data_IF_878420608853
#
_entry.id   IF_878420608853
#
_cell.length_a   1.000
_cell.length_b   1.000
_cell.length_c   1.000
_cell.angle_alpha   90.00
_cell.angle_beta   90.00
_cell.angle_gamma   90.00
#
_symmetry.space_group_name_H-M   'P 1'
#
loop_
_entity.id
_entity.type
_entity.pdbx_description
1 polymer ?
#
# COMPACT_ATOMS: atom_id res chain seq x y z
N UNK A 1 7.25 -20.25 1.55
CA UNK A 1 6.56 -20.47 -0.39
C UNK A 1 5.13 -20.61 -0.02
N UNK A 2 4.79 -19.79 -1.04
CA UNK A 2 3.47 -19.24 -1.47
C UNK A 2 3.16 -20.29 -2.38
N UNK A 3 1.94 -21.06 -1.74
CA UNK A 3 1.02 -21.53 -3.62
C UNK A 3 -0.35 -20.89 -3.58
N UNK A 4 -0.42 -20.52 -4.89
CA UNK A 4 -1.40 -19.97 -5.03
C UNK A 4 -2.79 -20.98 -5.54
N UNK A 5 -2.48 -22.36 -5.34
CA UNK A 5 -2.98 -23.47 -6.03
C UNK A 5 -3.28 -23.41 -7.14
N UNK A 6 -3.40 -22.53 -8.28
CA UNK A 6 -3.47 -22.36 -9.62
C UNK A 6 -2.98 -21.42 -10.25
N UNK A 7 -2.31 -21.86 -11.44
CA UNK A 7 -1.06 -20.36 -11.90
C UNK A 7 -2.63 -19.22 -11.93
N UNK A 8 -1.94 -18.30 -11.77
CA UNK A 8 -2.50 -17.08 -12.12
C UNK A 8 -1.53 -15.75 -12.43
N UNK A 9 -2.05 -14.73 -13.49
CA UNK A 9 -1.47 -13.67 -13.51
C UNK A 9 -1.40 -12.81 -12.34
N UNK A 10 0.32 -12.62 -12.15
CA UNK A 10 0.73 -11.57 -10.98
C UNK A 10 0.75 -10.65 -11.48
N UNK A 11 0.49 -9.56 -10.92
CA UNK A 11 0.63 -7.72 -11.40
C UNK A 11 2.49 -7.46 -10.26
N UNK A 12 2.46 -7.98 -9.20
CA UNK A 12 3.73 -8.29 -8.07
C UNK A 12 3.47 -8.33 -7.01
N UNK A 13 4.43 -8.20 -6.22
CA UNK A 13 4.59 -8.98 -4.96
C UNK A 13 5.21 -7.64 -3.78
N UNK A 14 4.11 -7.36 -2.73
CA UNK A 14 4.37 -6.40 -1.54
C UNK A 14 5.17 -6.72 -0.41
N UNK A 15 6.11 -6.33 -0.14
CA UNK A 15 6.73 -7.26 1.17
C UNK A 15 6.88 -6.00 2.36
N UNK A 16 6.31 -6.02 3.39
CA UNK A 16 6.62 -4.72 4.70
C UNK A 16 7.01 -6.12 5.38
N UNK A 17 7.52 -5.24 6.63
CA UNK A 17 8.45 -5.61 8.24
C UNK A 17 9.58 -6.55 7.57
N UNK A 18 10.33 -6.16 6.64
CA UNK A 18 11.47 -7.21 6.15
C UNK A 18 12.60 -6.86 7.69
N UNK A 19 13.52 -7.39 8.26
CA UNK A 19 14.79 -6.95 9.28
C UNK A 19 16.03 -7.58 8.17
N UNK A 20 15.28 -7.61 6.71
CA UNK A 20 16.89 -7.95 5.93
C UNK A 20 17.00 -6.73 4.47
N UNK A 21 17.78 -6.39 4.05
CA UNK A 21 18.29 -5.55 2.87
C UNK A 21 17.64 -5.92 1.32
N UNK A 22 17.65 -7.49 1.52
CA UNK A 22 17.43 -7.73 0.37
C UNK A 22 17.22 -9.27 0.07
N UNK A 23 16.62 -9.68 -0.82
CA UNK A 23 16.09 -10.72 -1.27
C UNK A 23 16.24 -11.68 -2.82
N UNK A 24 16.49 -12.93 -2.73
CA UNK A 24 15.97 -13.19 -4.39
C UNK A 24 14.33 -13.89 -4.46
N UNK A 25 13.38 -13.11 -5.45
CA UNK A 25 12.42 -13.79 -5.59
C UNK A 25 12.13 -14.97 -6.42
N UNK A 26 11.75 -16.04 -6.40
CA UNK A 26 11.89 -17.50 -7.27
C UNK A 26 10.76 -17.80 -7.39
N UNK A 27 10.04 -17.59 -8.58
CA UNK A 27 9.21 -17.94 -9.26
C UNK A 27 9.02 -18.77 -10.35
N UNK A 28 7.38 -19.22 -10.05
CA UNK A 28 7.30 -20.57 -11.14
C UNK A 28 5.77 -20.85 -11.26
N UNK A 29 5.55 -21.45 -12.69
CA UNK A 29 4.25 -22.03 -13.09
C UNK A 29 3.89 -23.27 -12.68
N UNK A 30 4.84 -23.83 -11.59
CA UNK A 30 4.88 -25.27 -10.93
C UNK A 30 5.43 -25.00 -9.54
N UNK A 31 4.75 -26.34 -8.33
CA UNK A 31 5.00 -25.96 -7.28
C UNK A 31 6.41 -26.87 -6.90
N UNK A 32 6.62 -27.55 -8.32
CA UNK A 32 8.35 -27.71 -8.26
C UNK A 32 9.36 -27.32 -8.57
N UNK A 33 9.40 -26.00 -8.80
CA UNK A 33 10.54 -25.14 -9.72
C UNK A 33 11.23 -25.40 -10.82
N UNK A 34 10.71 -26.62 -11.27
CA UNK A 34 12.16 -27.06 -12.08
C UNK A 34 12.43 -26.21 -13.52
N UNK A 35 11.17 -25.54 -14.14
CA UNK A 35 11.49 -23.97 -14.78
C UNK A 35 11.08 -22.83 -14.07
N UNK A 36 11.75 -22.41 -13.14
CA UNK A 36 11.79 -21.04 -12.18
C UNK A 36 12.33 -19.90 -12.63
N UNK A 37 12.12 -18.84 -12.34
CA UNK A 37 12.76 -17.37 -12.92
C UNK A 37 13.31 -17.01 -11.55
N UNK A 38 14.17 -16.35 -11.64
CA UNK A 38 14.56 -16.00 -10.19
C UNK A 38 15.27 -14.53 -10.22
N UNK A 39 15.53 -13.88 -9.35
CA UNK A 39 15.40 -12.16 -9.53
C UNK A 39 15.62 -11.93 -7.93
N UNK A 40 16.81 -11.23 -8.02
CA UNK A 40 17.59 -10.24 -6.86
C UNK A 40 16.83 -9.27 -6.78
N UNK A 41 16.23 -8.56 -5.74
CA UNK A 41 15.39 -7.05 -5.45
C UNK A 41 16.25 -6.65 -3.99
N UNK A 42 16.01 -5.17 -3.98
CA UNK A 42 16.63 -4.93 -2.90
C UNK A 42 15.27 -3.94 -2.28
N UNK A 43 15.03 -4.17 -0.74
CA UNK A 43 13.86 -3.64 -0.09
C UNK A 43 14.54 -2.36 -0.02
N UNK A 44 13.77 -1.25 0.66
CA UNK A 44 13.93 0.00 0.98
C UNK A 44 13.45 0.36 2.63
N UNK A 45 14.73 1.04 3.01
CA UNK A 45 13.88 1.16 4.50
C UNK A 45 12.86 2.35 4.57
N UNK A 46 11.42 2.01 5.49
CA UNK A 46 11.07 3.25 5.77
C UNK A 46 11.36 3.70 6.92
N UNK A 47 11.54 4.27 7.49
CA UNK A 47 12.29 5.43 8.84
C UNK A 47 11.50 5.63 9.49
N UNK A 48 9.86 5.92 9.12
CA UNK A 48 8.75 6.03 9.66
C UNK A 48 8.31 4.78 10.70
N UNK A 49 8.32 3.58 9.90
CA UNK A 49 7.61 2.23 10.34
C UNK A 49 9.09 1.78 10.86
N UNK A 50 10.12 1.61 11.13
CA UNK A 50 11.54 1.09 11.43
C UNK A 50 11.92 -0.09 10.65
N UNK A 51 10.99 0.01 9.21
CA UNK A 51 10.81 -1.30 8.48
C UNK A 51 11.70 -1.51 7.38
N UNK A 52 11.85 -2.54 6.97
CA UNK A 52 12.23 -2.87 5.27
C UNK A 52 11.33 -3.56 4.65
N UNK A 53 10.35 -2.29 3.44
CA UNK A 53 9.20 -2.70 2.42
C UNK A 53 9.88 -2.97 1.07
N UNK A 54 8.85 -3.19 0.26
CA UNK A 54 8.89 -2.98 -1.19
C UNK A 54 8.08 -3.40 -2.50
N UNK A 55 7.93 -3.14 -2.99
CA UNK A 55 6.47 -3.49 -4.01
C UNK A 55 7.66 -3.84 -5.34
N UNK A 56 7.27 -5.46 -6.03
CA UNK A 56 8.01 -5.82 -6.79
C UNK A 56 6.80 -5.96 -7.84
N UNK A 57 7.42 -5.44 -9.12
CA UNK A 57 6.31 -5.43 -10.40
C UNK A 57 6.64 -7.18 -10.95
N UNK A 58 5.66 -7.94 -11.18
CA UNK A 58 5.78 -9.69 -11.28
C UNK A 58 4.46 -9.84 -12.71
N UNK A 59 5.04 -9.27 -13.50
CA UNK A 59 4.10 -9.06 -14.87
C UNK A 59 4.10 -10.91 -15.47
N UNK A 60 3.74 -12.06 -14.30
CA UNK A 60 3.84 -13.37 -14.75
C UNK A 60 2.86 -13.82 -14.44
N UNK A 61 2.78 -15.35 -15.32
CA UNK A 61 2.11 -16.53 -15.34
C UNK A 61 2.76 -17.39 -13.91
N UNK A 62 2.19 -17.62 -12.88
CA UNK A 62 3.00 -17.85 -11.51
C UNK A 62 1.67 -18.45 -10.82
N UNK A 63 2.39 -20.00 -10.31
CA UNK A 63 1.32 -21.11 -9.35
C UNK A 63 2.05 -20.62 -7.95
N UNK A 64 3.46 -20.36 -8.09
CA UNK A 64 4.30 -20.42 -6.75
C UNK A 64 5.73 -19.40 -6.52
N UNK A 65 5.91 -18.89 -5.22
CA UNK A 65 6.65 -18.24 -5.06
C UNK A 65 7.35 -18.55 -3.90
N UNK A 66 9.00 -17.91 -4.15
CA UNK A 66 9.20 -18.30 -2.64
C UNK A 66 10.53 -16.77 -2.75
N UNK A 67 10.62 -17.16 -1.42
CA UNK A 67 11.69 -15.50 -1.13
C UNK A 67 12.96 -16.81 -0.80
N UNK A 68 13.84 -15.94 -1.29
CA UNK A 68 15.16 -16.40 -0.94
C UNK A 68 15.83 -15.27 0.04
N UNK A 69 16.38 -15.39 1.28
CA UNK A 69 17.66 -14.69 1.66
C UNK A 69 18.92 -14.74 1.75
N UNK A 70 19.71 -14.38 0.97
CA UNK A 70 20.78 -14.64 0.78
C UNK A 70 21.62 -14.24 1.96
N UNK A 71 22.63 -15.06 2.73
CA UNK A 71 23.74 -14.89 3.35
C UNK A 71 23.63 -13.63 4.20
N UNK A 72 23.03 -13.12 5.05
CA UNK A 72 23.06 -11.36 5.40
C UNK A 72 23.16 -12.07 6.97
N UNK A 73 23.24 -10.44 7.36
CA UNK A 73 23.21 -10.55 9.44
C UNK A 73 21.28 -9.78 8.98
N UNK A 74 20.55 -10.33 9.71
CA UNK A 74 19.41 -9.41 10.59
C UNK A 74 19.98 -7.93 11.05
N UNK A 75 18.81 -6.91 10.41
CA UNK A 75 19.55 -5.41 10.22
C UNK A 75 19.04 -5.34 12.11
N UNK A 76 18.37 -5.88 12.81
CA UNK A 76 17.90 -5.42 13.98
C UNK A 76 18.39 -6.25 14.95
N UNK A 77 19.39 -6.71 14.58
CA UNK A 77 20.22 -7.32 15.56
C UNK A 77 19.17 -8.88 15.93
N UNK A 78 18.76 -8.78 15.67
CA UNK A 78 17.53 -10.46 15.74
C UNK A 78 18.08 -11.82 15.45
N UNK A 79 18.16 -12.79 15.80
CA UNK A 79 18.90 -13.91 15.72
C UNK A 79 18.00 -14.28 14.82
N UNK A 80 17.04 -14.07 13.95
CA UNK A 80 16.06 -14.63 12.79
C UNK A 80 15.50 -13.74 11.76
N UNK A 81 15.73 -13.85 10.71
CA UNK A 81 14.89 -12.69 9.70
C UNK A 81 13.25 -12.93 9.87
N UNK A 82 13.23 -11.57 9.87
CA UNK A 82 11.23 -11.47 9.88
C UNK A 82 10.88 -10.83 9.14
N UNK A 83 9.93 -11.50 8.47
CA UNK A 83 8.92 -10.97 7.08
C UNK A 83 7.53 -10.80 7.97
N UNK A 84 7.21 -8.98 7.65
CA UNK A 84 5.77 -8.76 8.91
C UNK A 84 4.66 -9.64 7.87
N UNK A 85 4.05 -8.70 6.86
CA UNK A 85 3.85 -8.98 5.69
C UNK A 85 4.03 -9.41 4.00
N UNK A 86 3.31 -10.29 3.44
CA UNK A 86 3.74 -10.48 2.18
C UNK A 86 2.17 -10.21 1.35
N UNK A 87 1.63 -9.19 0.57
CA UNK A 87 1.00 -9.01 -0.33
C UNK A 87 1.13 -9.63 -1.61
N UNK A 88 0.38 -11.08 -2.69
CA UNK A 88 0.61 -11.17 -3.45
C UNK A 88 -0.55 -10.51 -4.49
N UNK A 89 -0.04 -9.52 -5.84
CA UNK A 89 -1.37 -8.74 -6.20
C UNK A 89 -1.89 -9.53 -7.23
N UNK A 90 -3.20 -10.39 -7.59
CA UNK A 90 -3.24 -10.64 -9.11
C UNK A 90 -3.77 -9.98 -9.86
N UNK A 91 -4.60 -8.92 -9.40
CA UNK A 91 -5.22 -7.52 -10.10
C UNK A 91 -3.97 -6.97 -10.74
N UNK A 92 -4.34 -5.90 -11.62
CA UNK A 92 -3.54 -4.96 -11.97
C UNK A 92 -3.83 -4.00 -10.96
N UNK A 93 -2.89 -2.92 -10.72
CA UNK A 93 -2.67 -2.38 -9.40
C UNK A 93 -2.71 -0.56 -10.33
N UNK A 94 -3.73 -0.15 -10.14
CA UNK A 94 -4.29 0.92 -9.75
C UNK A 94 -3.28 1.77 -8.99
N UNK A 95 -2.63 2.88 -10.23
CA UNK A 95 -1.58 3.83 -9.63
C UNK A 95 -2.24 5.14 -9.58
N UNK A 96 -1.90 6.12 -8.36
CA UNK A 96 -1.72 7.35 -8.94
C UNK A 96 -1.86 7.71 -10.16
N UNK A 97 -2.98 8.50 -11.01
CA UNK A 97 -2.50 9.04 -12.50
C UNK A 97 -1.22 10.58 -11.96
N UNK A 98 -1.85 11.12 -10.77
CA UNK A 98 -0.89 11.82 -10.28
C UNK A 98 -0.87 12.23 -8.76
N UNK A 99 0.55 11.25 -7.91
CA UNK A 99 0.32 11.94 -6.89
C UNK A 99 -0.23 12.85 -5.99
N UNK A 100 -1.46 12.72 -4.88
CA UNK A 100 -1.96 13.44 -4.12
C UNK A 100 -0.98 14.28 -3.71
N UNK A 101 -1.26 16.04 -4.03
CA UNK A 101 -0.37 17.08 -3.81
C UNK A 101 -0.15 17.08 -2.56
N UNK A 102 1.36 16.86 -1.90
CA UNK A 102 1.62 17.10 -0.88
C UNK A 102 1.16 18.80 -0.16
N UNK A 103 0.72 18.81 0.86
CA UNK A 103 1.27 18.43 1.94
C UNK A 103 0.11 16.99 2.16
N UNK A 104 0.14 15.89 2.48
CA UNK A 104 -0.59 14.87 3.25
C UNK A 104 -0.46 14.56 4.82
N UNK A 105 -1.07 14.00 5.86
CA UNK A 105 -1.01 14.19 6.76
C UNK A 105 -0.31 11.94 6.89
N UNK A 106 0.09 11.73 7.84
CA UNK A 106 -0.20 10.12 8.15
C UNK A 106 0.02 9.79 9.77
N UNK A 107 0.00 8.71 10.36
CA UNK A 107 -0.69 7.86 11.54
C UNK A 107 0.49 6.72 10.96
N UNK A 108 1.79 6.61 12.41
CA UNK A 108 1.84 5.28 12.48
C UNK A 108 0.75 4.51 13.56
N UNK A 109 0.69 3.33 12.56
CA UNK A 109 -0.49 2.69 13.62
C UNK A 109 -0.11 0.82 13.63
N UNK A 110 -0.70 0.08 14.33
CA UNK A 110 -0.76 -1.50 14.89
C UNK A 110 -1.95 -2.02 14.60
N UNK A 111 -1.51 -3.28 14.12
CA UNK A 111 -3.16 -4.01 14.26
C UNK A 111 -3.23 -4.44 16.06
N UNK A 112 -4.41 -4.27 16.45
CA UNK A 112 -4.46 -4.38 17.94
C UNK A 112 -6.73 -4.99 17.95
N UNK A 113 -6.50 -5.14 19.16
CA UNK A 113 -7.67 -6.23 19.60
C UNK A 113 -8.08 -5.19 21.00
N UNK A 114 -9.28 -4.71 20.90
CA UNK A 114 -9.92 -4.05 22.04
C UNK A 114 -9.99 -5.01 23.30
N UNK A 115 -9.69 -5.14 24.51
CA UNK A 115 -10.60 -6.14 25.27
C UNK A 115 -10.95 -5.31 26.31
N UNK A 116 -12.50 -5.61 26.21
CA UNK A 116 -13.47 -5.27 27.59
C UNK A 116 -13.22 -6.03 29.01
N UNK A 117 -12.52 -5.24 29.88
CA UNK A 117 -12.10 -5.52 31.35
C UNK A 117 -13.78 -5.59 31.82
N UNK A 118 -13.46 -6.61 32.80
CA UNK A 118 -14.57 -7.16 33.91
C UNK A 118 -14.92 -5.83 34.96
N UNK A 119 -14.47 -5.29 34.86
CA UNK A 119 -14.61 -4.06 36.12
C UNK A 119 -15.03 -2.49 35.26
N UNK A 120 -15.14 -2.80 33.68
CA UNK A 120 -15.64 -1.64 32.80
C UNK A 120 -13.54 -1.24 32.37
N UNK A 121 -13.94 -0.57 31.22
CA UNK A 121 -12.99 0.17 30.59
C UNK A 121 -12.31 -1.01 29.16
N UNK A 122 -11.73 -0.60 28.48
CA UNK A 122 -10.93 -0.93 27.35
C UNK A 122 -9.11 -1.06 27.39
N UNK A 123 -8.75 -2.59 27.10
CA UNK A 123 -7.02 -2.48 26.95
C UNK A 123 -7.09 -2.70 25.45
N UNK A 124 -6.22 -2.00 24.37
CA UNK A 124 -5.52 -2.32 23.61
C UNK A 124 -4.46 -3.13 23.44
N UNK A 125 -4.72 -4.63 23.01
CA UNK A 125 -3.54 -5.05 22.83
C UNK A 125 -3.48 -5.66 21.52
N UNK A 126 -1.88 -5.12 20.98
CA UNK A 126 -1.27 -5.47 19.65
C UNK A 126 -1.39 -6.93 19.47
N UNK A 127 -1.98 -7.32 18.44
CA UNK A 127 -2.07 -8.50 17.40
C UNK A 127 -0.61 -8.63 16.56
N UNK A 128 0.02 -7.67 16.38
CA UNK A 128 1.02 -7.64 15.25
C UNK A 128 2.38 -6.96 15.44
N UNK A 129 4.04 -6.88 15.36
CA UNK A 129 4.92 -6.37 15.78
C UNK A 129 4.96 -5.52 14.49
N UNK A 130 4.00 -5.28 13.84
CA UNK A 130 4.14 -5.19 12.38
C UNK A 130 3.43 -3.25 12.45
N UNK A 131 3.92 -1.84 12.32
CA UNK A 131 3.59 -0.93 12.26
C UNK A 131 3.09 -0.98 10.51
N UNK A 132 2.29 0.06 10.49
CA UNK A 132 1.51 0.37 8.82
C UNK A 132 1.16 1.55 9.10
N UNK A 133 1.16 2.60 7.83
CA UNK A 133 0.59 3.68 7.40
C UNK A 133 -0.22 3.95 7.79
N UNK A 134 -0.85 4.70 7.91
CA UNK A 134 -2.65 5.57 7.36
C UNK A 134 -1.90 6.66 6.85
N UNK A 135 -2.62 7.14 5.54
CA UNK A 135 -2.00 8.10 4.90
C UNK A 135 -3.79 8.89 4.60
N UNK A 136 -3.69 10.40 5.17
CA UNK A 136 -4.88 10.76 5.06
C UNK A 136 -4.16 12.31 4.12
N UNK A 137 -5.19 12.59 3.03
CA UNK A 137 -4.94 12.66 1.57
C UNK A 137 -5.76 14.38 1.52
N UNK A 138 -5.45 15.83 1.45
CA UNK A 138 -6.51 16.57 0.91
C UNK A 138 -6.18 17.12 -0.14
N UNK A 139 -7.25 17.13 -1.19
CA UNK A 139 -7.19 17.98 -2.04
C UNK A 139 -7.59 19.04 -2.41
N UNK A 140 -7.15 20.41 -2.41
CA UNK A 140 -7.54 21.48 -3.05
C UNK A 140 -8.17 21.03 -4.52
N UNK A 141 -9.50 21.61 -4.41
CA UNK A 141 -10.01 20.83 -6.33
C UNK A 141 -9.91 22.18 -6.79
N UNK A 142 -9.51 23.19 -6.97
CA UNK A 142 -8.99 24.70 -7.56
C UNK A 142 -8.72 24.24 -8.79
N UNK A 143 -8.46 23.07 -9.63
CA UNK A 143 -7.74 22.55 -10.96
C UNK A 143 -8.64 21.67 -11.29
N UNK A 144 -8.96 21.54 -12.40
CA UNK A 144 -9.81 20.58 -13.34
C UNK A 144 -8.99 19.22 -13.14
N UNK A 145 -7.66 19.32 -12.95
CA UNK A 145 -7.03 17.56 -13.18
C UNK A 145 -7.50 17.03 -12.22
N UNK A 146 -7.59 17.99 -10.84
CA UNK A 146 -8.09 16.84 -9.36
C UNK A 146 -9.56 16.45 -9.17
N UNK A 147 -9.93 16.79 -10.25
CA UNK A 147 -11.49 16.64 -10.30
C UNK A 147 -11.81 14.95 -10.88
N UNK A 148 -10.78 14.86 -12.37
CA UNK A 148 -10.35 13.36 -12.88
C UNK A 148 -10.19 12.10 -11.92
N UNK A 149 -9.11 12.47 -11.17
CA UNK A 149 -8.72 11.96 -10.25
C UNK A 149 -9.79 11.50 -9.23
N UNK A 150 -10.26 12.53 -8.50
CA UNK A 150 -11.25 11.89 -7.39
C UNK A 150 -12.27 10.79 -8.24
N UNK A 151 -13.05 11.71 -9.09
CA UNK A 151 -13.95 10.57 -9.93
C UNK A 151 -13.18 9.39 -10.06
N UNK A 152 -11.96 9.17 -10.53
CA UNK A 152 -11.31 7.69 -11.01
C UNK A 152 -11.24 6.96 -9.52
N UNK A 153 -10.81 8.14 -8.42
CA UNK A 153 -10.86 6.79 -7.28
C UNK A 153 -11.75 6.72 -6.74
N UNK A 154 -12.99 7.41 -7.07
CA UNK A 154 -14.59 7.56 -6.31
C UNK A 154 -15.21 5.64 -7.34
N UNK A 155 -14.33 5.84 -8.52
CA UNK A 155 -14.89 4.33 -9.23
C UNK A 155 -14.00 2.97 -8.70
N UNK A 156 -12.92 3.30 -8.00
CA UNK A 156 -12.53 2.19 -7.32
C UNK A 156 -12.94 1.65 -6.00
N UNK A 157 -13.14 -0.21 -6.07
CA UNK A 157 -13.90 -0.88 -4.68
C UNK A 157 -13.29 0.26 -3.34
N UNK A 158 -13.88 0.45 -2.39
CA UNK A 158 -12.90 0.42 -1.73
C UNK A 158 -11.69 -0.41 -0.36
N UNK A 159 -11.87 -1.73 -0.93
CA UNK A 159 -11.11 -2.70 -0.89
C UNK A 159 -10.03 -3.35 -1.64
N UNK A 160 -9.88 -2.55 -3.00
CA UNK A 160 -9.38 -2.54 -4.33
C UNK A 160 -7.74 -2.05 -3.99
N UNK A 161 -6.55 -2.69 -3.99
CA UNK A 161 -5.87 -2.50 -3.73
C UNK A 161 -5.16 -1.66 -4.46
N UNK A 162 -4.31 -0.49 -4.05
CA UNK A 162 -3.87 1.06 -4.56
C UNK A 162 -2.15 1.05 -4.23
N UNK A 163 -1.34 1.62 -5.64
CA UNK A 163 0.06 1.49 -5.23
C UNK A 163 0.12 3.22 -5.30
N UNK A 164 0.78 3.34 -4.27
CA UNK A 164 1.32 4.58 -3.12
C UNK A 164 2.69 4.69 -3.53
N UNK A 165 2.56 5.85 -4.39
CA UNK A 165 4.38 5.51 -4.17
C UNK A 165 5.03 7.82 -4.12
N UNK A 166 5.36 7.82 -2.93
CA UNK A 166 6.15 9.36 -2.97
C UNK A 166 6.71 9.76 -3.65
N UNK A 167 6.46 11.11 -4.04
CA UNK A 167 7.01 12.14 -4.96
C UNK A 167 7.64 11.21 -6.48
N UNK A 168 6.73 11.00 -6.87
CA UNK A 168 6.33 10.94 -8.89
C UNK A 168 7.89 9.82 -9.09
N UNK A 169 7.82 8.74 -9.07
CA UNK A 169 8.70 7.52 -8.75
C UNK A 169 10.20 7.74 -7.60
N UNK A 170 9.51 8.05 -7.21
CA UNK A 170 11.18 8.00 -5.94
C UNK A 170 10.78 6.33 -5.48
N UNK A 171 11.23 5.55 -5.94
CA UNK A 171 11.24 3.75 -5.79
C UNK A 171 11.45 3.26 -4.52
N UNK A 172 11.95 4.54 -3.27
CA UNK A 172 12.33 4.48 -1.63
C UNK A 172 10.82 4.09 -0.97
N UNK A 173 9.79 4.34 -1.59
CA UNK A 173 8.86 4.77 -0.74
C UNK A 173 7.30 3.93 -1.56
N UNK A 174 7.54 2.56 -1.30
CA UNK A 174 5.86 2.17 -1.89
C UNK A 174 5.26 1.63 -0.76
N UNK A 175 4.04 2.12 -1.04
CA UNK A 175 2.79 1.56 -0.01
C UNK A 175 1.76 0.94 -1.13
N UNK A 176 1.46 -0.42 -0.71
CA UNK A 176 -0.10 -1.03 -1.36
C UNK A 176 -1.17 -0.42 -0.14
N UNK A 177 -2.39 0.21 -0.91
CA UNK A 177 -3.05 0.50 0.30
C UNK A 177 -4.52 0.04 -0.02
N UNK A 178 -5.25 0.27 0.68
CA UNK A 178 -6.96 0.67 0.53
C UNK A 178 -7.39 1.54 0.84
N UNK A 179 -8.23 2.28 0.56
CA UNK A 179 -9.44 3.03 0.88
C UNK A 179 -9.98 2.58 2.44
N UNK A 180 -9.61 3.49 3.96
CA UNK A 180 -10.60 3.23 4.95
C UNK A 180 -11.41 4.37 4.60
N UNK A 181 -11.78 5.43 4.17
CA UNK A 181 -12.88 6.25 4.42
C UNK A 181 -13.37 6.66 2.59
N UNK A 182 -14.76 6.46 3.04
CA UNK A 182 -15.30 6.97 1.46
C UNK A 182 -14.55 8.42 0.65
N UNK A 183 -14.74 8.68 -0.42
CA UNK A 183 -14.61 9.98 -1.04
C UNK A 183 -15.69 10.90 -0.90
N UNK A 184 -15.37 12.22 -0.11
CA UNK A 184 -16.41 12.94 0.21
C UNK A 184 -16.01 14.20 -0.75
N UNK A 185 -16.41 14.52 -1.68
CA UNK A 185 -16.76 15.95 -2.14
C UNK A 185 -17.57 16.95 -1.60
N UNK A 186 -17.14 18.02 -1.18
CA UNK A 186 -17.78 19.28 -1.38
C UNK A 186 -17.87 20.39 -1.89
N UNK A 187 -19.09 20.83 -2.56
CA UNK A 187 -18.81 22.00 -3.86
C UNK A 187 -19.83 23.00 -3.04
N UNK A 188 -18.50 24.62 -3.12
CA UNK A 188 -18.75 25.49 -2.36
C UNK A 188 -20.00 25.84 -3.61
N UNK A 189 -21.13 26.10 -3.33
CA UNK A 189 -22.21 27.15 -4.40
C UNK A 189 -21.65 28.66 -4.53
N UNK A 190 -20.70 28.56 -5.62
CA UNK A 190 -20.47 30.11 -6.18
C UNK A 190 -21.97 30.45 -6.66
N UNK A 191 -21.94 31.58 -6.22
CA UNK A 191 -23.32 32.34 -7.20
C UNK A 191 -23.13 32.51 -8.63
N UNK A 192 -24.35 31.72 -9.29
CA UNK A 192 -24.67 31.32 -11.00
C UNK A 192 -24.80 32.81 -11.13
N UNK A 193 -23.42 32.85 -11.86
CA UNK A 193 -23.04 34.02 -12.67
C UNK A 193 -23.17 33.72 -14.07
N UNK A 194 -24.15 33.88 -15.01
CA UNK A 194 -23.77 33.76 -16.33
C UNK A 194 -23.38 34.25 -17.02
N UNK A 195 -22.03 34.08 -16.95
CA UNK A 195 -21.27 34.12 -17.71
C UNK A 195 -19.70 33.40 -18.14
N UNK A 196 -20.02 32.39 -17.35
CA UNK A 196 -18.76 31.56 -17.46
C UNK A 196 -18.65 30.08 -17.04
N UNK A 197 -19.19 28.76 -17.34
CA UNK A 197 -19.44 27.88 -16.61
C UNK A 197 -17.73 27.44 -16.15
N UNK A 198 -18.35 27.38 -14.72
CA UNK A 198 -16.99 26.55 -14.07
C UNK A 198 -17.56 26.22 -12.36
N UNK A 199 -18.24 24.92 -12.16
CA UNK A 199 -18.69 24.26 -11.12
C UNK A 199 -16.99 24.60 -10.23
N UNK A 200 -16.87 25.42 -9.51
CA UNK A 200 -15.36 25.05 -8.44
C UNK A 200 -16.13 23.83 -7.42
N UNK A 201 -15.18 23.43 -7.56
CA UNK A 201 -15.23 22.14 -6.33
C UNK A 201 -14.11 23.02 -5.38
N UNK A 202 -14.51 23.85 -4.44
CA UNK A 202 -14.17 24.55 -3.31
C UNK A 202 -12.94 23.81 -2.43
N UNK A 203 -13.30 21.96 -2.01
CA UNK A 203 -12.79 21.37 -0.94
C UNK A 203 -13.30 20.03 -1.27
N UNK A 204 -11.92 19.10 -1.60
CA UNK A 204 -12.24 17.49 -1.18
C UNK A 204 -11.50 16.91 -0.06
N UNK A 205 -12.62 17.06 1.18
CA UNK A 205 -12.43 16.93 2.37
C UNK A 205 -11.20 16.19 3.26
N UNK A 206 -11.29 14.95 2.92
CA UNK A 206 -10.05 13.32 3.23
C UNK A 206 -10.11 12.63 2.56
N UNK A 207 -9.51 12.18 1.91
CA UNK A 207 -9.52 10.51 1.33
C UNK A 207 -8.43 9.46 2.41
N UNK A 208 -8.56 8.77 3.48
CA UNK A 208 -8.19 8.13 4.27
C UNK A 208 -7.89 6.68 3.28
N UNK A 209 -6.19 6.84 3.33
CA UNK A 209 -5.66 5.19 3.03
C UNK A 209 -4.88 4.47 4.19
N UNK A 210 -4.57 3.48 4.23
CA UNK A 210 -4.07 2.07 4.98
C UNK A 210 -3.30 1.31 4.41
N UNK A 211 -2.10 1.40 4.67
CA UNK A 211 -0.77 0.09 4.12
C UNK A 211 -1.46 -0.88 4.51
N UNK A 212 -1.29 -1.89 3.56
CA UNK A 212 -2.04 -3.47 3.59
C UNK A 212 -0.71 -4.27 4.38
N UNK A 213 -1.38 -5.00 5.35
CA UNK A 213 -0.50 -5.55 6.20
C UNK A 213 -1.06 -6.87 6.56
#
# INVERSE_FOLDING_TARGET
MFDLGSVKTISGVYLSGANFTNFTMVHSSSTAFTASTATTYSLVWDGRVQQYKGFFSLAANVKAIKIQIPTQAPFNEATFFSLGSVGILTTSMITFPSDPQYPYEFTINQKSINNEMETGGFESVSLTNNLYLEFNFGWSAILNKNVYAVEYFGGIGIQDPILFNENKGDISKYYVCRRTTPITVSWEDGEYSTASNSMGISKINTIGFREII
#
